data_IF_960698141365
#
_entry.id   IF_960698141365
#
_cell.length_a   1.000
_cell.length_b   1.000
_cell.length_c   1.000
_cell.angle_alpha   90.00
_cell.angle_beta   90.00
_cell.angle_gamma   90.00
#
_symmetry.space_group_name_H-M   'P 1'
#
loop_
_entity.id
_entity.type
_entity.pdbx_description
1 polymer ?
#
# COMPACT_ATOMS: atom_id res chain seq x y z
N UNK A 1 -15.00 17.45 17.91
CA UNK A 1 -15.17 17.11 16.44
C UNK A 1 -14.47 15.98 15.93
N UNK A 2 -12.91 16.47 15.66
CA UNK A 2 -11.34 15.71 14.83
C UNK A 2 -11.61 14.25 15.53
N UNK A 3 -11.48 13.73 16.53
CA UNK A 3 -11.41 12.39 16.78
C UNK A 3 -12.47 11.45 16.26
N UNK A 4 -13.30 11.80 15.86
CA UNK A 4 -14.32 10.98 15.67
C UNK A 4 -14.39 10.69 13.64
N UNK A 5 -13.94 12.18 13.07
CA UNK A 5 -13.55 11.78 11.98
C UNK A 5 -11.85 11.20 11.61
N UNK A 6 -11.34 11.18 12.51
CA UNK A 6 -9.96 10.20 12.44
C UNK A 6 -10.22 8.86 12.69
N UNK A 7 -11.23 8.45 13.64
CA UNK A 7 -11.48 6.90 14.30
C UNK A 7 -12.38 6.67 12.03
N UNK A 8 -13.15 7.38 11.70
CA UNK A 8 -14.15 7.14 10.08
C UNK A 8 -12.94 6.68 9.66
N UNK A 9 -11.34 7.68 8.95
CA UNK A 9 -11.05 7.55 8.54
C UNK A 9 -10.01 6.29 8.87
N UNK A 10 -9.66 6.20 9.95
CA UNK A 10 -8.68 4.93 10.35
C UNK A 10 -10.05 3.33 9.97
N UNK A 11 -11.09 3.58 10.25
CA UNK A 11 -11.97 2.37 9.99
C UNK A 11 -12.10 2.03 8.45
N UNK A 12 -12.07 3.14 7.60
CA UNK A 12 -12.11 3.09 5.76
C UNK A 12 -10.51 2.80 5.54
N UNK A 13 -9.58 3.41 5.96
CA UNK A 13 -8.25 3.03 5.59
C UNK A 13 -7.94 1.34 5.59
N UNK A 14 -8.35 0.75 6.98
CA UNK A 14 -7.64 -0.44 7.18
C UNK A 14 -8.51 -1.09 6.60
N UNK A 15 -10.10 -0.92 6.46
CA UNK A 15 -10.91 -2.17 6.04
C UNK A 15 -10.88 -2.19 4.74
N UNK A 16 -10.49 -1.11 3.95
CA UNK A 16 -9.98 -0.78 1.99
C UNK A 16 -8.55 -2.14 2.24
N UNK A 17 -7.88 -1.61 3.41
CA UNK A 17 -6.27 -2.31 2.66
C UNK A 17 -6.60 -3.49 3.53
N UNK A 18 -7.11 -4.62 4.45
CA UNK A 18 -7.04 -5.47 4.63
C UNK A 18 -8.07 -6.13 3.85
N UNK A 19 -9.02 -6.10 3.39
CA UNK A 19 -10.29 -6.03 1.70
C UNK A 19 -9.13 -6.55 0.76
N UNK A 20 -8.49 -5.79 0.66
CA UNK A 20 -7.74 -5.72 -0.79
C UNK A 20 -6.71 -6.41 -0.09
N UNK A 21 -5.73 -6.61 0.62
CA UNK A 21 -4.91 -7.63 0.74
C UNK A 21 -4.72 -9.17 0.59
N UNK A 22 -6.36 -9.49 1.35
CA UNK A 22 -6.99 -10.76 1.01
C UNK A 22 -7.12 -11.16 -0.09
N UNK A 23 -7.67 -10.45 -0.85
CA UNK A 23 -8.29 -10.59 -2.00
C UNK A 23 -7.26 -10.99 -2.83
N UNK A 24 -5.91 -10.11 -2.97
CA UNK A 24 -4.79 -10.13 -3.47
C UNK A 24 -4.11 -11.69 -3.05
N UNK A 25 -4.68 -11.97 -2.25
CA UNK A 25 -3.89 -13.50 -1.62
C UNK A 25 -4.88 -14.70 -1.96
N UNK A 26 -6.11 -14.34 -1.82
CA UNK A 26 -7.23 -15.56 -1.76
C UNK A 26 -7.25 -15.71 -3.09
N UNK A 27 -7.85 -14.98 -4.16
CA UNK A 27 -8.22 -14.21 -5.80
C UNK A 27 -7.19 -15.68 -6.43
N UNK A 28 -7.85 -16.67 -6.58
CA UNK A 28 -7.55 -17.47 -8.07
C UNK A 28 -7.34 -17.39 -9.35
N UNK A 29 -8.17 -16.36 -9.36
CA UNK A 29 -8.36 -16.23 -10.82
C UNK A 29 -7.30 -15.05 -11.41
N UNK A 30 -6.13 -15.31 -12.39
CA UNK A 30 -5.21 -14.21 -12.67
C UNK A 30 -5.73 -13.06 -13.13
N UNK A 31 -6.68 -12.74 -13.87
CA UNK A 31 -7.48 -11.66 -14.45
C UNK A 31 -7.67 -10.57 -13.73
N UNK A 32 -8.60 -11.31 -12.44
CA UNK A 32 -9.08 -10.27 -11.51
C UNK A 32 -8.05 -10.18 -10.30
N UNK A 33 -6.81 -11.07 -10.38
CA UNK A 33 -5.78 -10.69 -8.74
C UNK A 33 -5.03 -9.85 -9.77
N UNK A 34 -4.58 -9.67 -11.00
CA UNK A 34 -4.16 -8.85 -12.00
C UNK A 34 -4.96 -7.39 -11.63
N UNK A 35 -6.32 -7.33 -11.71
CA UNK A 35 -6.91 -5.94 -11.69
C UNK A 35 -6.56 -5.34 -9.66
N UNK A 36 -6.78 -6.49 -8.93
CA UNK A 36 -6.64 -5.96 -7.72
C UNK A 36 -4.98 -5.75 -7.43
N UNK A 37 -4.76 -6.18 -7.80
CA UNK A 37 -3.21 -5.81 -7.96
C UNK A 37 -2.82 -4.16 -8.15
N UNK A 38 -2.87 -3.71 -9.10
CA UNK A 38 -3.16 -2.64 -9.93
C UNK A 38 -3.70 -1.77 -9.03
N UNK A 39 -5.04 -1.81 -8.13
CA UNK A 39 -5.84 -0.99 -7.53
C UNK A 39 -4.80 -0.77 -6.18
N UNK A 40 -4.47 -1.90 -5.01
CA UNK A 40 -3.54 -1.86 -4.66
C UNK A 40 -1.99 -1.49 -4.56
N UNK A 41 -1.14 -1.49 -5.88
CA UNK A 41 -0.68 -0.22 -5.75
C UNK A 41 -0.49 1.13 -6.04
N UNK A 42 -1.96 0.99 -6.86
CA UNK A 42 -2.15 2.57 -6.55
C UNK A 42 -2.45 3.41 -5.20
N UNK A 43 -2.95 1.86 -4.53
CA UNK A 43 -3.41 2.53 -2.87
C UNK A 43 -2.46 2.69 -2.00
N UNK A 44 -1.26 1.78 -2.29
CA UNK A 44 -0.29 1.83 -1.66
C UNK A 44 0.52 2.98 -1.73
N UNK A 45 0.86 3.74 -2.88
CA UNK A 45 1.50 5.23 -3.35
C UNK A 45 0.09 6.26 -2.48
N UNK A 46 -0.31 5.99 -2.35
CA UNK A 46 -1.73 7.07 -1.91
C UNK A 46 -1.65 7.06 -0.07
N UNK A 47 -1.43 5.83 0.38
CA UNK A 47 -1.41 5.76 1.90
C UNK A 47 0.07 6.58 2.24
N UNK A 48 1.24 6.38 1.13
CA UNK A 48 2.43 7.18 1.55
C UNK A 48 2.63 8.45 1.31
N UNK A 49 1.89 9.00 0.09
CA UNK A 49 1.66 10.36 0.39
C UNK A 49 1.30 10.96 1.33
N UNK A 50 -0.36 10.15 1.78
CA UNK A 50 -1.30 10.42 3.12
C UNK A 50 -0.08 10.77 4.62
N UNK A 51 0.85 9.62 4.50
CA UNK A 51 1.06 9.40 5.72
C UNK A 51 3.08 10.63 5.75
N UNK A 52 3.05 10.64 4.71
CA UNK A 52 4.23 11.79 4.70
C UNK A 52 3.12 13.23 4.75
N UNK A 53 2.29 13.51 4.46
CA UNK A 53 1.51 14.50 4.25
C UNK A 53 1.15 14.79 5.95
N UNK A 54 0.96 14.08 6.75
CA UNK A 54 0.74 14.01 8.07
C UNK A 54 1.50 14.19 8.74
N UNK A 55 2.60 14.25 8.60
CA UNK A 55 4.02 14.50 9.61
C UNK A 55 4.16 15.73 9.24
N UNK A 56 4.92 16.25 10.42
CA UNK A 56 5.04 17.97 10.19
C UNK A 56 6.38 18.31 9.09
N UNK A 57 6.28 19.69 8.46
CA UNK A 57 7.76 20.04 7.46
C UNK A 57 9.19 19.72 7.87
N UNK A 58 9.43 19.69 9.34
CA UNK A 58 10.52 19.44 10.39
C UNK A 58 10.98 17.69 10.28
N UNK A 59 9.88 17.37 10.22
CA UNK A 59 10.62 15.59 10.54
C UNK A 59 10.72 15.04 8.92
N UNK A 60 11.86 15.81 8.31
CA UNK A 60 11.96 15.41 6.68
C UNK A 60 12.66 13.53 6.69
N UNK A 61 13.32 13.23 7.85
CA UNK A 61 13.71 12.08 7.89
C UNK A 61 12.47 10.94 7.83
N UNK A 62 11.43 10.66 8.55
CA UNK A 62 10.50 10.46 8.53
C UNK A 62 9.49 9.86 7.44
N UNK A 63 9.57 11.97 6.69
CA UNK A 63 8.79 11.27 5.60
C UNK A 63 9.31 11.03 4.18
N UNK A 64 10.63 10.92 4.42
CA UNK A 64 11.50 10.26 3.38
C UNK A 64 11.30 8.82 3.60
N UNK A 65 11.55 8.25 5.00
CA UNK A 65 10.85 6.83 5.08
C UNK A 65 9.52 6.64 4.60
N UNK A 66 8.57 7.11 4.79
CA UNK A 66 7.23 7.49 4.40
C UNK A 66 6.87 7.29 3.43
N UNK A 67 7.77 8.05 2.13
CA UNK A 67 7.78 7.96 0.65
C UNK A 67 8.69 6.77 0.15
N UNK A 68 9.33 6.05 1.07
CA UNK A 68 10.21 4.96 0.74
C UNK A 68 9.49 3.88 0.75
N UNK A 69 8.32 3.34 1.87
CA UNK A 69 7.68 2.62 1.95
C UNK A 69 6.64 2.55 0.50
N UNK A 70 5.95 3.78 0.39
CA UNK A 70 5.06 4.01 -0.98
C UNK A 70 6.32 3.58 -2.69
N UNK A 71 7.57 3.78 -2.07
CA UNK A 71 8.31 3.11 -3.58
C UNK A 71 8.20 2.16 -3.73
N UNK A 72 8.09 1.10 -2.62
CA UNK A 72 8.05 -0.37 -2.88
C UNK A 72 6.42 -0.99 -3.62
N UNK A 73 5.25 0.08 -3.60
CA UNK A 73 4.13 -0.32 -4.39
C UNK A 73 4.78 0.06 -5.58
N UNK A 74 5.38 1.18 -6.37
CA UNK A 74 6.09 1.31 -7.31
C UNK A 74 7.21 0.50 -7.74
N UNK A 75 8.13 0.31 -7.26
CA UNK A 75 9.05 -1.08 -7.56
C UNK A 75 8.07 -2.18 -8.22
N UNK A 76 6.84 -2.44 -6.68
CA UNK A 76 6.17 -4.04 -7.67
C UNK A 76 5.79 -3.99 -8.74
N UNK A 77 4.92 -2.45 -8.75
CA UNK A 77 3.89 -2.82 -10.35
C UNK A 77 4.74 -2.66 -11.40
N UNK A 78 6.29 -2.23 -11.52
CA UNK A 78 7.11 -2.45 -12.27
C UNK A 78 7.69 -3.81 -12.94
N UNK A 79 8.24 -4.66 -11.67
CA UNK A 79 8.20 -6.00 -11.87
C UNK A 79 7.04 -6.71 -12.53
N UNK A 80 5.96 -6.15 -11.90
CA UNK A 80 5.30 -7.10 -12.57
C UNK A 80 4.57 -6.90 -13.94
N UNK A 81 4.50 -5.40 -14.64
CA UNK A 81 4.76 -4.98 -16.12
C UNK A 81 5.52 -5.74 -17.01
N UNK A 82 7.16 -5.83 -16.30
CA UNK A 82 7.78 -7.02 -16.71
C UNK A 82 8.10 -8.34 -16.98
N UNK A 83 7.19 -8.64 -15.61
CA UNK A 83 7.16 -9.88 -15.27
C UNK A 83 7.00 -11.02 -16.50
N UNK A 84 8.20 -11.72 -17.03
CA UNK A 84 7.95 -12.77 -17.93
C UNK A 84 7.69 -14.31 -17.22
N UNK A 85 7.79 -14.66 -16.00
CA UNK A 85 8.10 -15.36 -14.81
C UNK A 85 6.91 -14.96 -13.71
N UNK A 86 6.32 -16.44 -13.35
CA UNK A 86 5.19 -16.59 -12.35
C UNK A 86 5.77 -15.87 -11.22
N UNK A 87 7.29 -16.27 -10.65
CA UNK A 87 8.01 -15.72 -9.64
C UNK A 87 8.05 -14.26 -9.24
N UNK A 88 8.06 -13.84 -10.48
CA UNK A 88 8.43 -12.20 -10.34
C UNK A 88 6.94 -11.57 -10.41
N UNK A 89 5.99 -12.51 -10.65
CA UNK A 89 4.40 -11.58 -10.64
C UNK A 89 4.45 -12.13 -8.75
N UNK A 90 4.61 -12.88 -8.23
CA UNK A 90 4.45 -13.62 -6.69
C UNK A 90 5.20 -12.50 -5.87
N UNK A 91 6.79 -12.13 -6.57
CA UNK A 91 7.21 -11.47 -5.85
C UNK A 91 6.53 -9.63 -5.76
N UNK A 92 6.51 -9.32 -7.15
CA UNK A 92 5.45 -8.15 -7.32
C UNK A 92 4.24 -7.70 -6.28
N UNK A 93 3.81 -8.88 -6.20
CA UNK A 93 2.41 -9.18 -5.27
C UNK A 93 3.01 -9.01 -3.59
N UNK A 94 4.06 -9.94 -3.36
CA UNK A 94 4.73 -9.60 -2.11
C UNK A 94 5.29 -8.14 -1.94
N UNK A 95 5.97 -6.99 -2.36
CA UNK A 95 6.20 -5.85 -2.38
C UNK A 95 5.43 -5.03 -2.08
N UNK A 96 4.08 -4.80 -3.27
CA UNK A 96 2.71 -4.18 -2.81
C UNK A 96 2.00 -4.74 -1.47
N UNK A 97 1.80 -5.70 -1.37
CA UNK A 97 1.63 -6.26 0.37
C UNK A 97 2.43 -5.27 1.46
N UNK A 98 3.82 -5.38 1.29
CA UNK A 98 4.62 -5.25 1.99
C UNK A 98 4.42 -3.31 2.39
N UNK A 99 4.35 -2.84 1.62
CA UNK A 99 4.42 -1.17 0.54
C UNK A 99 3.05 -1.17 1.68
N UNK A 100 2.15 -1.70 1.62
CA UNK A 100 0.47 -1.53 2.12
C UNK A 100 0.58 -2.27 3.96
N UNK A 101 0.94 -2.92 4.36
CA UNK A 101 1.18 -2.92 5.13
C UNK A 101 2.05 -2.08 6.37
N UNK A 102 3.12 -1.74 5.86
CA UNK A 102 3.72 -0.47 6.70
C UNK A 102 3.71 0.66 6.76
N UNK A 103 3.05 0.85 5.56
CA UNK A 103 1.91 2.28 4.92
C UNK A 103 0.95 2.36 6.16
N UNK A 104 0.11 1.47 6.83
CA UNK A 104 -1.08 1.57 7.24
C UNK A 104 -0.26 1.75 8.85
N UNK A 105 0.52 1.24 9.80
CA UNK A 105 1.22 0.67 10.55
C UNK A 105 2.02 2.56 10.47
N UNK A 106 2.62 3.13 9.61
CA UNK A 106 3.27 4.42 9.58
C UNK A 106 1.74 5.45 9.64
N UNK A 107 0.82 5.14 9.24
CA UNK A 107 -0.02 6.27 9.58
C UNK A 107 -1.07 6.08 10.71
N UNK A 108 -0.98 5.01 11.77
CA UNK A 108 -2.00 4.89 12.38
C UNK A 108 -0.90 3.83 13.69
N UNK A 109 0.24 3.97 13.40
CA UNK A 109 0.78 3.03 14.83
C UNK A 109 2.38 3.77 15.34
N UNK A 110 2.70 3.83 14.28
CA UNK A 110 4.22 4.34 13.92
C UNK A 110 4.62 6.01 13.48
#
# INVERSE_FOLDING_TARGET
MALGILLIMFIAVSAISVLGLALLLLVKNEAVKKRIFYALSVWGMLLAVYAASSLPTNYVLQRVETFGIGLLSVIGLLIHLGAKANAMRYAAYGLVAVSMFLGIMKLFVL
#
